data_IF_262369514113
#
_entry.id   IF_262369514113
#
_cell.length_a   1.000
_cell.length_b   1.000
_cell.length_c   1.000
_cell.angle_alpha   90.00
_cell.angle_beta   90.00
_cell.angle_gamma   90.00
#
_symmetry.space_group_name_H-M   'P 1'
#
loop_
_entity.id
_entity.type
_entity.pdbx_description
1 polymer ?
#
# COMPACT_ATOMS: atom_id res chain seq x y z
N UNK A 1 56.73 -4.08 -18.37
CA UNK A 1 56.51 -4.39 -17.48
C UNK A 1 56.10 -3.51 -15.76
N UNK A 2 56.53 -2.70 -16.10
CA UNK A 2 55.75 -1.11 -15.15
C UNK A 2 54.53 -0.95 -14.62
N UNK A 3 53.41 -0.94 -16.32
CA UNK A 3 52.16 -1.00 -16.60
C UNK A 3 51.36 -1.59 -15.39
N UNK A 4 51.31 -3.16 -15.95
CA UNK A 4 51.09 -4.12 -15.06
C UNK A 4 51.23 -4.35 -13.50
N UNK A 5 51.80 -4.15 -12.70
CA UNK A 5 52.37 -4.11 -11.62
C UNK A 5 51.50 -2.56 -11.34
N UNK A 6 51.55 -1.63 -11.70
CA UNK A 6 50.42 -0.49 -11.39
C UNK A 6 49.20 -0.84 -10.61
N UNK A 7 48.67 -1.89 -12.34
CA UNK A 7 47.19 -1.91 -11.89
C UNK A 7 46.92 -3.60 -10.69
N UNK A 8 47.64 -4.34 -10.64
CA UNK A 8 47.69 -5.48 -9.15
C UNK A 8 47.89 -4.43 -7.86
N UNK A 9 48.64 -3.63 -7.95
CA UNK A 9 48.90 -2.82 -6.83
C UNK A 9 47.07 -1.76 -6.65
N UNK A 10 46.27 -1.18 -7.72
CA UNK A 10 45.52 -0.80 -7.00
C UNK A 10 44.41 -1.56 -7.30
N UNK A 11 43.95 -2.69 -7.78
CA UNK A 11 43.08 -3.62 -7.47
C UNK A 11 43.18 -3.89 -6.20
N UNK A 12 44.87 -4.48 -5.19
CA UNK A 12 44.77 -5.01 -3.80
C UNK A 12 44.24 -3.64 -3.08
N UNK A 13 44.30 -2.28 -3.52
CA UNK A 13 43.85 -1.08 -2.44
C UNK A 13 42.84 -1.08 -2.54
N UNK A 14 42.08 -1.23 -4.05
CA UNK A 14 40.68 -1.48 -3.42
C UNK A 14 39.71 -2.70 -2.98
N UNK A 15 40.54 -3.67 -3.25
CA UNK A 15 40.30 -4.83 -2.12
C UNK A 15 40.26 -4.67 -0.79
N UNK A 16 41.77 -4.21 -0.45
CA UNK A 16 42.07 -3.82 1.28
C UNK A 16 40.59 -2.57 1.96
N UNK A 17 40.30 -1.92 0.67
CA UNK A 17 39.26 -0.84 1.74
C UNK A 17 37.78 -1.42 2.14
N UNK A 18 37.57 -2.66 1.60
CA UNK A 18 36.43 -3.10 2.10
C UNK A 18 36.29 -4.21 3.37
N UNK A 19 37.95 -4.04 4.07
CA UNK A 19 37.79 -4.67 5.68
C UNK A 19 38.52 -3.55 6.44
N UNK A 20 37.51 -2.64 6.79
CA UNK A 20 37.98 -1.59 7.75
C UNK A 20 36.65 -0.53 8.02
N UNK A 21 35.40 -0.83 7.39
CA UNK A 21 33.96 -0.25 8.24
C UNK A 21 33.06 -1.03 8.50
N UNK A 22 33.53 -1.52 10.03
CA UNK A 22 32.73 -2.10 10.58
C UNK A 22 30.98 -1.03 10.06
N UNK A 23 30.46 -1.37 9.07
CA UNK A 23 28.73 -1.60 8.54
C UNK A 23 28.00 -1.82 9.63
N UNK A 24 28.21 -1.65 11.24
CA UNK A 24 26.48 -2.40 11.44
C UNK A 24 25.86 -2.26 10.59
N UNK A 25 25.63 -3.68 9.90
CA UNK A 25 24.46 -3.79 9.28
C UNK A 25 23.05 -3.42 10.03
N UNK A 26 22.36 -2.53 9.72
CA UNK A 26 21.32 -1.92 10.51
C UNK A 26 19.89 -2.71 10.32
N UNK A 27 19.26 -3.47 11.00
CA UNK A 27 18.57 -4.48 10.92
C UNK A 27 17.53 -3.93 9.39
N UNK A 28 17.83 -4.39 8.58
CA UNK A 28 16.42 -4.04 7.80
C UNK A 28 15.21 -4.48 8.52
N UNK A 29 14.78 -5.06 9.00
CA UNK A 29 13.97 -5.60 9.97
C UNK A 29 12.86 -4.13 10.36
N UNK A 30 13.67 -2.94 10.62
CA UNK A 30 13.01 -2.20 11.29
C UNK A 30 12.04 -1.12 10.20
N UNK A 31 13.23 -0.83 8.27
CA UNK A 31 12.64 -0.18 7.72
C UNK A 31 11.81 -0.83 6.99
N UNK A 32 11.47 -2.05 6.98
CA UNK A 32 10.18 -2.91 6.21
C UNK A 32 9.21 -2.56 7.14
N UNK A 33 9.39 -3.27 8.31
CA UNK A 33 8.25 -2.65 9.64
C UNK A 33 7.31 -1.12 9.55
N UNK A 34 8.18 -0.15 9.36
CA UNK A 34 7.77 0.98 9.04
C UNK A 34 6.96 1.33 7.43
N UNK A 35 6.86 0.69 6.71
CA UNK A 35 6.19 0.92 5.63
C UNK A 35 5.45 -0.11 5.48
N UNK A 36 5.01 -1.34 6.87
CA UNK A 36 3.87 -2.40 6.49
C UNK A 36 3.43 -1.06 7.78
N UNK A 37 1.84 -1.03 7.34
CA UNK A 37 1.01 -0.29 8.13
C UNK A 37 0.84 -1.50 9.38
N UNK A 38 0.84 -1.36 10.98
CA UNK A 38 0.43 -1.62 11.51
C UNK A 38 -1.06 -2.79 11.43
N UNK A 39 -0.81 -4.30 11.70
CA UNK A 39 -2.05 -5.06 11.02
C UNK A 39 -3.54 -4.84 11.38
N UNK A 40 -4.08 -3.67 12.44
CA UNK A 40 -5.27 -3.32 13.08
C UNK A 40 -5.66 -2.24 12.26
N UNK A 41 -4.50 -1.15 11.21
CA UNK A 41 -5.21 0.00 10.61
C UNK A 41 -6.10 -0.35 9.49
N UNK A 42 -7.53 -0.02 9.58
CA UNK A 42 -8.10 0.24 8.29
C UNK A 42 -6.98 0.76 6.84
N UNK A 43 -7.87 0.02 5.55
CA UNK A 43 -6.84 0.32 4.35
C UNK A 43 -7.01 2.10 4.29
N UNK A 44 -8.14 3.01 5.01
CA UNK A 44 -7.81 4.11 4.95
C UNK A 44 -6.70 4.91 5.83
N UNK A 45 -6.69 4.52 6.83
CA UNK A 45 -4.92 4.79 7.88
C UNK A 45 -4.36 4.39 7.08
N UNK A 46 -4.17 3.44 7.03
CA UNK A 46 -3.12 3.12 6.23
C UNK A 46 -2.22 3.26 5.07
N UNK A 47 -3.18 3.50 4.04
CA UNK A 47 -2.36 3.68 2.53
C UNK A 47 -3.77 5.27 1.86
N UNK A 48 -4.33 5.54 2.34
CA UNK A 48 -4.89 7.02 2.13
C UNK A 48 -4.42 7.86 2.79
N UNK A 49 -4.91 7.89 4.03
CA UNK A 49 -4.70 9.20 5.40
C UNK A 49 -3.16 9.60 5.21
N UNK A 50 -2.64 8.57 5.64
CA UNK A 50 -0.83 8.67 4.98
C UNK A 50 -0.56 9.22 3.67
N UNK A 51 -0.89 9.43 2.41
CA UNK A 51 -0.63 9.71 0.98
C UNK A 51 -1.23 11.49 1.12
N UNK A 52 -2.14 11.80 2.35
CA UNK A 52 -2.86 13.15 2.65
C UNK A 52 -4.39 13.44 1.73
N UNK A 53 -5.16 12.42 1.98
CA UNK A 53 -6.29 12.21 1.20
C UNK A 53 -7.30 11.98 2.53
N UNK A 54 -8.32 12.49 2.54
CA UNK A 54 -9.37 12.34 3.28
C UNK A 54 -10.32 10.90 2.48
N UNK A 55 -10.17 9.95 3.78
CA UNK A 55 -10.72 8.49 3.61
C UNK A 55 -11.80 8.12 4.63
N UNK A 56 -13.40 7.39 4.21
CA UNK A 56 -13.88 6.86 5.13
C UNK A 56 -14.33 5.52 5.07
N UNK A 57 -14.17 4.46 5.67
CA UNK A 57 -14.38 3.19 5.51
C UNK A 57 -16.27 2.75 6.15
N UNK A 58 -16.52 1.96 4.81
CA UNK A 58 -18.02 1.16 5.35
C UNK A 58 -17.66 0.23 5.34
N UNK A 59 -18.72 -0.17 6.07
CA UNK A 59 -19.06 -1.58 6.56
C UNK A 59 -20.20 -2.25 5.93
N UNK A 60 -20.17 -2.57 4.93
CA UNK A 60 -21.49 -3.24 4.08
C UNK A 60 -22.01 -4.51 4.66
N UNK A 61 -23.14 -4.68 5.10
CA UNK A 61 -23.63 -6.45 4.98
C UNK A 61 -24.82 -6.61 4.19
N UNK A 62 -24.20 -7.80 2.99
CA UNK A 62 -24.77 -8.47 1.88
C UNK A 62 -25.78 -9.15 2.45
N UNK A 63 -27.21 -9.41 1.78
CA UNK A 63 -27.91 -10.09 1.51
C UNK A 63 -27.93 -11.40 2.95
N UNK A 64 -26.74 -12.21 2.04
CA UNK A 64 -26.42 -13.47 2.79
C UNK A 64 -25.69 -13.60 3.93
N UNK A 65 -25.16 -12.36 4.22
CA UNK A 65 -24.41 -12.25 5.65
C UNK A 65 -23.27 -11.42 5.77
N UNK A 66 -22.39 -11.92 4.41
CA UNK A 66 -21.05 -11.58 4.56
C UNK A 66 -20.60 -9.97 4.31
N UNK A 67 -19.62 -9.22 5.26
CA UNK A 67 -19.79 -7.91 5.93
C UNK A 67 -18.39 -7.67 4.87
N UNK A 68 -18.82 -6.72 3.75
CA UNK A 68 -17.66 -6.03 3.19
C UNK A 68 -16.92 -4.77 3.78
N UNK A 69 -16.07 -4.67 3.66
CA UNK A 69 -15.29 -3.09 4.10
C UNK A 69 -14.91 -2.53 2.66
N UNK A 70 -15.67 -0.89 2.45
CA UNK A 70 -15.97 -0.06 1.17
C UNK A 70 -14.90 0.89 1.52
N UNK A 71 -14.09 1.23 0.91
CA UNK A 71 -13.11 2.68 0.93
C UNK A 71 -13.71 3.73 0.36
N UNK A 72 -13.57 4.77 0.80
CA UNK A 72 -14.51 6.02 0.24
C UNK A 72 -13.65 7.13 0.41
N UNK A 73 -12.62 7.65 -0.57
CA UNK A 73 -12.23 8.21 -0.71
C UNK A 73 -12.58 10.27 -1.13
N UNK A 74 -12.80 10.76 -0.04
CA UNK A 74 -13.17 12.36 -0.67
C UNK A 74 -12.48 12.93 -1.63
N UNK A 75 -13.69 13.54 -2.66
CA UNK A 75 -13.32 14.63 -3.48
C UNK A 75 -12.30 15.59 -3.21
N UNK A 76 -11.05 16.16 -4.10
CA UNK A 76 -10.15 16.95 -3.82
C UNK A 76 -11.40 18.35 -4.40
N UNK A 77 -11.56 19.63 -3.83
CA UNK A 77 -12.27 20.58 -4.16
C UNK A 77 -13.40 20.78 -3.55
N UNK A 78 -14.39 21.97 -4.53
CA UNK A 78 -15.68 22.29 -3.68
C UNK A 78 -16.66 21.60 -3.36
N UNK A 79 -17.11 21.20 -2.37
CA UNK A 79 -18.30 20.16 -2.01
C UNK A 79 -19.40 20.75 -2.56
N UNK A 80 -19.85 19.68 -3.49
CA UNK A 80 -20.87 19.87 -3.99
C UNK A 80 -21.22 19.10 -5.23
N UNK A 81 -21.78 18.21 -5.66
CA UNK A 81 -22.01 17.76 -7.29
C UNK A 81 -20.62 17.20 -8.22
N UNK A 82 -20.15 15.96 -6.98
CA UNK A 82 -19.07 15.41 -7.07
C UNK A 82 -19.61 14.06 -7.47
N UNK A 83 -19.05 13.45 -8.79
CA UNK A 83 -19.41 12.58 -9.67
C UNK A 83 -19.08 11.09 -8.87
N UNK A 84 -19.78 10.15 -8.70
CA UNK A 84 -19.30 8.54 -7.88
C UNK A 84 -18.63 8.04 -8.79
N UNK A 85 -17.81 7.16 -8.55
CA UNK A 85 -16.95 6.37 -9.33
C UNK A 85 -16.41 5.17 -8.20
N UNK A 86 -16.93 4.33 -9.00
CA UNK A 86 -17.03 2.60 -8.38
C UNK A 86 -15.50 1.94 -8.87
N UNK A 87 -14.28 1.90 -8.20
CA UNK A 87 -13.38 0.75 -8.35
C UNK A 87 -12.82 -0.83 -7.71
N UNK A 88 -13.59 -1.53 -8.93
CA UNK A 88 -13.21 -3.03 -8.26
C UNK A 88 -12.53 -3.73 -9.07
N UNK A 89 -11.62 -4.37 -8.25
CA UNK A 89 -10.24 -5.29 -8.52
C UNK A 89 -10.58 -6.07 -9.18
N UNK A 90 -9.67 -6.58 -9.44
CA UNK A 90 -9.67 -8.14 -10.73
C UNK A 90 -9.89 -9.37 -9.70
N UNK A 91 -9.57 -10.31 -10.06
CA UNK A 91 -9.20 -11.90 -10.19
C UNK A 91 -8.44 -12.07 -8.85
N UNK A 92 -8.23 -12.45 -7.78
CA UNK A 92 -7.22 -12.89 -6.71
C UNK A 92 -6.69 -11.68 -6.39
N UNK A 93 -6.93 -10.79 -6.35
CA UNK A 93 -6.52 -9.06 -6.18
C UNK A 93 -8.37 -8.64 -4.82
N UNK A 94 -7.62 -7.66 -4.09
CA UNK A 94 -8.68 -6.31 -3.24
C UNK A 94 -8.66 -5.19 -3.78
N UNK A 95 -9.45 -4.77 -2.89
CA UNK A 95 -9.48 -2.99 -3.66
C UNK A 95 -8.08 -2.42 -2.99
N UNK A 96 -7.09 -2.67 -2.43
CA UNK A 96 -5.48 -1.92 -2.15
C UNK A 96 -5.16 -1.65 -3.34
N UNK A 97 -5.20 -2.93 -4.33
CA UNK A 97 -4.91 -2.86 -5.72
C UNK A 97 -4.64 -1.27 -6.18
N UNK A 98 -5.87 -0.30 -6.17
CA UNK A 98 -6.01 0.83 -6.62
C UNK A 98 -5.18 1.62 -5.92
N UNK A 99 -4.39 1.89 -5.07
CA UNK A 99 -3.48 2.39 -4.19
C UNK A 99 -2.21 2.18 -3.53
N UNK A 100 -1.95 0.97 -4.15
CA UNK A 100 -0.51 0.57 -4.21
C UNK A 100 0.85 1.60 -4.91
N UNK A 101 0.23 2.39 -6.33
CA UNK A 101 1.43 3.50 -6.85
C UNK A 101 0.95 4.49 -5.95
N UNK A 102 2.61 5.61 -6.24
CA UNK A 102 2.33 7.15 -5.63
C UNK A 102 1.05 7.66 -6.26
N UNK A 103 0.67 8.48 -5.27
CA UNK A 103 -0.89 9.61 -5.77
C UNK A 103 -0.58 9.58 -7.67
N UNK A 104 0.21 10.34 -7.82
CA UNK A 104 0.55 10.60 -8.96
C UNK A 104 0.10 10.03 -10.17
N UNK A 105 0.16 8.50 -10.01
CA UNK A 105 0.17 7.34 -10.78
C UNK A 105 -1.37 6.34 -10.46
N UNK A 106 -1.80 6.21 -8.90
CA UNK A 106 -2.34 5.20 -8.50
C UNK A 106 -3.84 6.30 -9.00
N UNK A 107 -4.81 5.17 -9.71
CA UNK A 107 -6.05 6.08 -10.37
C UNK A 107 -7.22 6.31 -9.67
N UNK A 108 -7.04 6.03 -7.99
CA UNK A 108 -7.62 6.19 -7.20
C UNK A 108 -7.90 7.93 -6.39
N UNK A 109 -6.08 8.08 -6.63
CA UNK A 109 -5.55 9.33 -6.26
C UNK A 109 -6.25 10.38 -7.67
N UNK A 110 -6.06 9.68 -8.48
CA UNK A 110 -6.06 10.56 -10.06
C UNK A 110 -7.37 11.55 -10.10
N UNK A 111 -8.32 10.22 -9.63
CA UNK A 111 -9.68 10.32 -9.69
C UNK A 111 -10.32 11.83 -8.22
N UNK A 112 -9.67 11.70 -7.50
CA UNK A 112 -10.02 12.42 -6.34
C UNK A 112 -9.47 13.84 -6.76
N UNK A 113 -8.28 13.70 -7.00
CA UNK A 113 -7.28 14.71 -7.55
C UNK A 113 -8.45 15.81 -8.31
N UNK A 114 -8.90 14.67 -9.49
CA UNK A 114 -9.80 15.50 -10.10
C UNK A 114 -11.45 15.70 -10.01
N UNK A 115 -11.72 15.46 -8.87
CA UNK A 115 -12.81 15.90 -8.30
C UNK A 115 -13.80 14.93 -8.04
N UNK A 116 -13.58 13.35 -7.90
CA UNK A 116 -14.81 12.84 -8.43
C UNK A 116 -14.76 12.35 -6.58
N UNK A 117 -15.79 11.73 -6.49
CA UNK A 117 -16.32 10.87 -5.11
C UNK A 117 -15.51 9.59 -5.49
N UNK A 118 -14.71 8.87 -4.97
CA UNK A 118 -14.29 7.69 -5.32
C UNK A 118 -14.40 6.36 -4.62
N UNK A 119 -15.02 5.32 -4.87
CA UNK A 119 -15.49 4.08 -3.91
C UNK A 119 -14.59 3.00 -4.15
N UNK A 120 -13.71 2.36 -3.40
CA UNK A 120 -13.21 1.59 -3.76
C UNK A 120 -14.08 0.21 -3.45
N UNK A 121 -14.53 -0.59 -3.66
CA UNK A 121 -15.56 -1.99 -3.59
C UNK A 121 -14.31 -3.21 -3.30
N UNK A 122 -14.42 -3.88 -2.11
CA UNK A 122 -13.80 -4.79 -2.28
C UNK A 122 -15.06 -6.45 -2.38
N UNK A 123 -14.52 -7.41 -3.02
CA UNK A 123 -15.21 -8.54 -2.89
C UNK A 123 -15.47 -9.41 -1.42
N UNK A 124 -16.30 -10.39 -1.29
CA UNK A 124 -16.11 -10.87 -0.35
C UNK A 124 -14.97 -12.10 -0.02
N UNK A 125 -14.29 -12.51 0.52
CA UNK A 125 -12.92 -13.43 0.93
C UNK A 125 -11.82 -12.68 0.79
N UNK A 126 -11.65 -11.28 0.41
CA UNK A 126 -10.89 -10.43 0.60
C UNK A 126 -10.18 -10.39 2.14
N UNK A 127 -8.88 -9.78 1.85
CA UNK A 127 -8.17 -9.86 3.63
C UNK A 127 -9.41 -8.71 4.06
N UNK A 128 -9.88 -7.92 3.32
CA UNK A 128 -10.71 -6.60 4.16
C UNK A 128 -12.41 -6.98 4.47
N UNK A 129 -12.49 -7.83 3.56
CA UNK A 129 -14.03 -8.16 3.30
C UNK A 129 -14.47 -9.98 3.49
N UNK A 130 -13.58 -10.67 4.66
CA UNK A 130 -13.87 -12.42 4.78
C UNK A 130 -14.59 -12.49 5.71
N UNK A 131 -15.20 -11.55 6.51
CA UNK A 131 -16.14 -11.55 7.64
C UNK A 131 -17.46 -11.91 7.39
N UNK A 132 -18.80 -13.07 8.37
CA UNK A 132 -19.81 -12.84 8.21
C UNK A 132 -20.52 -12.83 9.52
N UNK A 133 -21.69 -12.46 9.12
CA UNK A 133 -22.61 -11.99 10.41
C UNK A 133 -22.68 -13.80 11.62
N UNK A 134 -23.28 -14.80 10.72
CA UNK A 134 -23.54 -16.20 11.44
C UNK A 134 -21.95 -17.10 11.38
N UNK A 135 -21.08 -17.12 10.40
CA UNK A 135 -19.84 -17.79 10.87
C UNK A 135 -18.52 -16.96 10.71
N UNK A 136 -18.00 -17.64 11.91
CA UNK A 136 -16.68 -17.48 12.72
C UNK A 136 -15.75 -17.71 11.18
N UNK A 137 -15.16 -16.61 10.64
CA UNK A 137 -13.85 -17.11 10.01
C UNK A 137 -12.58 -17.71 11.10
N UNK A 138 -12.75 -19.13 11.09
CA UNK A 138 -11.96 -20.06 11.50
C UNK A 138 -10.28 -19.44 10.71
N UNK A 139 -9.36 -18.65 11.40
CA UNK A 139 -8.01 -18.44 10.58
C UNK A 139 -7.36 -19.81 11.34
N UNK A 140 -6.80 -20.81 10.02
CA UNK A 140 -5.88 -21.80 10.24
C UNK A 140 -4.79 -21.67 10.19
#
# INVERSE_FOLDING_TARGET
>A
MAKISLSITLVILLCGLTLASRTKILPLSNTITALAPELNDGVCSSLVKTQGYACEEHLVTTKDGYVLNMQRILPRGKPGNSIPVVLQHGLFMDGVTWLLLPPSQSLAFLLADNGFDVWIANSRGTKYSYQHTSFSSNSS
#
